data_IF_760742042914
#
_entry.id   IF_760742042914
#
_cell.length_a   1.000
_cell.length_b   1.000
_cell.length_c   1.000
_cell.angle_alpha   90.00
_cell.angle_beta   90.00
_cell.angle_gamma   90.00
#
_symmetry.space_group_name_H-M   'P 1'
#
loop_
_entity.id
_entity.type
_entity.pdbx_description
1 polymer ?
#
# COMPACT_ATOMS: atom_id res chain seq x y z
N UNK A 1 -2.69 25.26 26.95
CA UNK A 1 -2.59 26.59 26.75
C UNK A 1 -1.78 26.62 25.76
N UNK A 2 -2.17 26.74 24.51
CA UNK A 2 -1.25 27.06 23.12
C UNK A 2 -1.01 28.61 23.18
N UNK A 3 0.54 28.38 23.56
CA UNK A 3 1.34 29.91 23.11
C UNK A 3 1.56 30.06 21.81
N UNK A 4 1.06 31.24 21.14
CA UNK A 4 1.56 31.56 19.67
C UNK A 4 2.79 31.55 19.84
N UNK A 5 3.02 31.24 18.46
CA UNK A 5 4.76 30.66 18.07
C UNK A 5 5.72 32.46 17.79
N UNK A 6 4.72 33.34 17.57
CA UNK A 6 5.44 34.75 18.16
C UNK A 6 5.98 34.83 19.81
N UNK A 7 5.45 34.55 20.72
CA UNK A 7 6.15 34.35 22.04
C UNK A 7 7.27 33.16 21.83
N UNK A 8 7.32 32.32 21.45
CA UNK A 8 9.09 31.36 20.73
C UNK A 8 9.88 32.42 20.01
N UNK A 9 9.73 33.30 19.40
CA UNK A 9 10.31 34.08 18.25
C UNK A 9 10.75 33.81 16.98
N UNK A 10 9.80 32.98 16.37
CA UNK A 10 9.03 32.92 15.40
C UNK A 10 8.42 33.59 14.67
N UNK A 11 8.68 34.35 13.33
CA UNK A 11 8.65 35.44 12.72
C UNK A 11 8.90 34.69 11.17
N UNK A 12 7.96 35.71 10.31
CA UNK A 12 7.86 35.39 8.75
C UNK A 12 9.33 35.95 8.42
N UNK A 13 9.93 34.63 7.64
CA UNK A 13 10.95 34.58 7.24
C UNK A 13 11.98 33.40 7.85
N UNK A 14 11.45 33.30 9.10
CA UNK A 14 11.99 32.13 9.60
C UNK A 14 12.20 30.62 8.79
N UNK A 15 13.70 30.63 9.02
CA UNK A 15 13.60 28.77 8.64
C UNK A 15 13.26 27.45 9.48
N UNK A 16 12.27 27.20 9.76
CA UNK A 16 12.55 25.98 10.43
C UNK A 16 12.57 24.53 9.48
N UNK A 17 13.30 23.77 10.36
CA UNK A 17 13.31 22.55 10.10
C UNK A 17 12.51 21.39 10.98
N UNK A 18 12.00 20.83 10.32
CA UNK A 18 11.06 19.84 10.93
C UNK A 18 12.09 18.56 11.07
N UNK A 19 12.41 18.04 12.42
CA UNK A 19 13.15 17.09 12.68
C UNK A 19 12.32 15.93 12.97
N UNK A 20 11.88 14.62 12.03
CA UNK A 20 11.25 13.76 12.32
C UNK A 20 11.39 13.22 13.41
N UNK A 21 10.63 12.35 13.67
CA UNK A 21 10.40 11.21 15.14
C UNK A 21 11.04 9.97 14.28
N UNK A 22 11.95 9.42 15.17
CA UNK A 22 12.88 8.31 14.50
C UNK A 22 11.76 7.18 14.27
N UNK A 23 11.75 6.69 13.81
CA UNK A 23 10.53 5.54 13.26
C UNK A 23 9.39 5.08 14.12
N UNK A 24 8.36 4.92 14.27
CA UNK A 24 7.63 5.04 14.79
C UNK A 24 7.65 3.30 14.95
N UNK A 25 7.42 2.17 16.29
CA UNK A 25 7.63 1.18 16.31
C UNK A 25 6.00 0.32 15.93
N UNK A 26 5.26 1.53 16.19
CA UNK A 26 4.06 1.13 15.38
C UNK A 26 3.59 1.11 13.96
N UNK A 27 4.68 1.55 13.19
CA UNK A 27 4.68 1.52 11.44
C UNK A 27 5.44 0.26 10.96
N UNK A 28 6.38 0.09 12.16
CA UNK A 28 7.53 -1.44 11.89
C UNK A 28 6.55 -2.58 11.51
N UNK A 29 5.50 -2.94 11.88
CA UNK A 29 4.89 -3.69 11.92
C UNK A 29 3.66 -4.18 10.73
N UNK A 30 3.45 -2.99 10.71
CA UNK A 30 2.59 -2.67 9.15
C UNK A 30 3.31 -2.54 7.50
N UNK A 31 4.23 -2.20 8.05
CA UNK A 31 5.42 -1.75 6.72
C UNK A 31 5.98 -3.52 6.88
N UNK A 32 5.99 -4.24 7.96
CA UNK A 32 6.38 -5.84 7.83
C UNK A 32 5.51 -6.57 6.73
N UNK A 33 4.15 -6.49 7.23
CA UNK A 33 2.95 -7.02 6.66
C UNK A 33 3.08 -6.81 5.47
N UNK A 34 3.30 -5.29 4.37
CA UNK A 34 3.28 -4.93 3.31
C UNK A 34 4.34 -5.92 2.87
N UNK A 35 5.59 -5.83 3.03
CA UNK A 35 6.62 -6.65 2.77
C UNK A 35 5.83 -7.95 2.48
N UNK A 36 5.63 -8.93 2.83
CA UNK A 36 4.95 -10.15 3.30
C UNK A 36 4.15 -10.27 2.04
N UNK A 37 3.29 -9.12 2.05
CA UNK A 37 2.59 -9.07 1.18
C UNK A 37 2.88 -9.29 -0.68
N UNK A 38 3.76 -8.28 -0.62
CA UNK A 38 4.76 -8.21 -1.97
C UNK A 38 5.09 -9.54 -2.16
N UNK A 39 6.03 -10.37 -1.55
CA UNK A 39 6.80 -11.37 -1.35
C UNK A 39 5.34 -12.61 -1.74
N UNK A 40 4.38 -12.35 -1.24
CA UNK A 40 3.06 -13.30 -1.60
C UNK A 40 2.55 -13.29 -2.97
N UNK A 41 2.39 -11.85 -3.44
CA UNK A 41 2.01 -11.58 -4.75
C UNK A 41 2.74 -12.11 -5.66
N UNK A 42 4.53 -11.71 -5.62
CA UNK A 42 5.59 -12.55 -6.16
C UNK A 42 5.08 -13.87 -5.91
N UNK A 43 5.34 -14.61 -5.64
CA UNK A 43 4.64 -16.25 -5.45
C UNK A 43 4.21 -16.78 -6.24
N UNK A 44 2.84 -15.47 -6.20
CA UNK A 44 1.73 -16.33 -7.05
C UNK A 44 1.50 -16.00 -8.65
N UNK A 45 2.58 -14.90 -8.72
CA UNK A 45 2.89 -14.14 -10.22
C UNK A 45 3.73 -15.59 -10.68
N UNK A 46 4.96 -16.20 -9.67
CA UNK A 46 5.44 -16.80 -10.45
C UNK A 46 4.64 -18.47 -10.69
N UNK A 47 3.67 -18.76 -9.74
CA UNK A 47 3.01 -19.33 -9.98
C UNK A 47 2.21 -19.94 -11.08
N UNK A 48 1.49 -18.77 -11.08
CA UNK A 48 0.82 -18.19 -12.80
C UNK A 48 1.41 -18.42 -14.09
N UNK A 49 2.97 -18.11 -13.64
CA UNK A 49 3.77 -18.23 -15.04
C UNK A 49 4.04 -19.49 -15.23
N UNK A 50 4.10 -20.12 -14.17
CA UNK A 50 4.32 -21.52 -14.47
C UNK A 50 3.13 -22.43 -15.09
N UNK A 51 2.09 -22.42 -14.84
CA UNK A 51 0.51 -22.49 -15.27
C UNK A 51 0.31 -22.25 -17.16
N UNK A 52 1.33 -21.18 -16.92
CA UNK A 52 0.95 -20.39 -18.77
C UNK A 52 2.02 -21.19 -19.47
N UNK A 53 3.27 -21.64 -18.80
CA UNK A 53 4.15 -22.61 -19.31
C UNK A 53 3.48 -23.55 -19.75
N UNK A 54 2.43 -24.87 -18.74
CA UNK A 54 1.72 -25.92 -19.12
C UNK A 54 0.50 -25.51 -19.88
N UNK A 55 0.01 -24.29 -19.91
CA UNK A 55 -0.49 -23.82 -21.14
C UNK A 55 -0.16 -23.95 -22.30
N UNK A 56 0.93 -23.12 -22.47
CA UNK A 56 1.34 -23.69 -23.60
C UNK A 56 1.82 -24.39 -24.31
N UNK A 57 2.44 -25.18 -23.73
CA UNK A 57 3.24 -26.60 -24.15
C UNK A 57 1.72 -27.91 -24.27
N UNK A 58 0.64 -27.51 -23.79
CA UNK A 58 -0.61 -28.04 -24.06
C UNK A 58 -1.31 -27.79 -25.26
N UNK A 59 -1.05 -26.42 -25.84
CA UNK A 59 -1.57 -25.68 -26.73
C UNK A 59 -0.30 -26.03 -28.32
N UNK A 60 0.64 -26.29 -28.30
CA UNK A 60 1.57 -26.87 -28.70
C UNK A 60 1.20 -28.10 -29.49
N UNK A 61 0.12 -28.63 -29.13
CA UNK A 61 -0.65 -30.07 -30.02
C UNK A 61 0.31 -31.26 -29.91
N UNK A 62 1.06 -31.44 -28.57
CA UNK A 62 1.65 -32.61 -28.53
C UNK A 62 0.68 -33.92 -27.70
N UNK A 63 -0.54 -33.77 -27.77
CA UNK A 63 -2.23 -34.39 -26.66
C UNK A 63 -2.39 -34.90 -27.94
N UNK A 64 -3.06 -35.99 -27.30
CA UNK A 64 -4.05 -36.62 -28.03
C UNK A 64 -5.31 -35.88 -27.71
N UNK A 65 -6.35 -35.67 -28.93
CA UNK A 65 -7.42 -34.75 -28.64
C UNK A 65 -8.26 -35.71 -27.44
N UNK A 66 -8.19 -36.50 -26.78
CA UNK A 66 -9.16 -37.25 -26.10
C UNK A 66 -8.75 -37.39 -24.72
N UNK A 67 -7.08 -36.30 -24.36
CA UNK A 67 -7.12 -36.82 -23.28
C UNK A 67 -6.29 -35.09 -22.32
N UNK A 68 -6.72 -34.46 -23.75
CA UNK A 68 -5.84 -32.72 -24.05
C UNK A 68 -7.79 -31.87 -23.44
N UNK A 69 -8.89 -32.76 -23.13
CA UNK A 69 -9.98 -31.70 -22.24
C UNK A 69 -9.84 -32.08 -20.76
N UNK A 70 -8.95 -33.45 -20.48
CA UNK A 70 -8.99 -33.62 -19.25
C UNK A 70 -8.00 -33.25 -18.50
N UNK A 71 -7.07 -32.83 -19.27
CA UNK A 71 -5.87 -31.33 -18.71
C UNK A 71 -6.10 -30.30 -18.59
N UNK A 72 -6.75 -29.34 -19.99
CA UNK A 72 -7.35 -28.42 -19.77
C UNK A 72 -8.60 -28.08 -18.41
N UNK A 73 -9.23 -29.37 -18.22
CA UNK A 73 -10.13 -29.52 -16.84
C UNK A 73 -9.55 -29.34 -15.83
N UNK A 74 -7.60 -30.03 -15.38
CA UNK A 74 -7.26 -29.95 -14.86
C UNK A 74 -6.72 -28.67 -14.44
N UNK A 75 -6.34 -27.80 -15.46
CA UNK A 75 -5.50 -26.56 -15.61
C UNK A 75 -6.42 -25.60 -15.04
N UNK A 76 -7.69 -25.48 -15.81
CA UNK A 76 -9.02 -24.61 -15.51
C UNK A 76 -8.75 -24.66 -13.29
N UNK A 77 -9.01 -25.56 -12.76
CA UNK A 77 -9.06 -26.00 -11.50
C UNK A 77 -7.62 -25.18 -10.73
N UNK A 78 -6.47 -25.38 -11.21
CA UNK A 78 -5.27 -24.65 -11.10
C UNK A 78 -5.73 -22.91 -11.01
N UNK A 79 -5.81 -22.64 -12.41
CA UNK A 79 -6.36 -20.96 -12.15
C UNK A 79 -7.34 -20.88 -11.75
N UNK A 80 -8.38 -21.76 -11.43
CA UNK A 80 -9.52 -20.86 -10.32
C UNK A 80 -8.68 -20.62 -8.46
N UNK A 81 -7.89 -21.83 -8.42
CA UNK A 81 -7.42 -21.51 -6.69
C UNK A 81 -6.54 -20.29 -7.34
N UNK A 82 -5.60 -20.22 -8.08
CA UNK A 82 -4.67 -18.85 -8.21
C UNK A 82 -5.49 -17.88 -8.53
N UNK A 83 -6.55 -17.89 -8.47
CA UNK A 83 -7.72 -16.79 -8.49
C UNK A 83 -8.42 -16.50 -7.30
N UNK A 84 -8.58 -16.96 -6.87
CA UNK A 84 -8.91 -17.51 -5.27
C UNK A 84 -7.66 -16.63 -4.33
N UNK A 85 -6.14 -17.10 -4.31
CA UNK A 85 -5.25 -16.45 -3.67
C UNK A 85 -5.46 -14.95 -3.98
N UNK A 86 -5.22 -14.20 -5.58
CA UNK A 86 -5.31 -13.37 -5.57
C UNK A 86 -5.99 -12.37 -4.79
N UNK A 87 -7.38 -12.95 -4.54
CA UNK A 87 -8.99 -12.77 -4.07
C UNK A 87 -8.20 -12.07 -2.31
N UNK A 88 -7.54 -13.31 -1.56
CA UNK A 88 -7.39 -13.13 -0.31
C UNK A 88 -6.42 -11.77 -0.20
N UNK A 89 -5.44 -11.74 -1.34
CA UNK A 89 -4.41 -10.57 -1.07
C UNK A 89 -5.08 -9.49 -1.24
N UNK A 90 -6.21 -9.14 -2.34
CA UNK A 90 -7.25 -8.23 -2.46
C UNK A 90 -8.36 -7.76 -0.63
N UNK A 91 -8.30 -8.76 -0.35
CA UNK A 91 -9.50 -8.18 0.52
C UNK A 91 -8.42 -8.21 1.69
N UNK A 92 -7.08 -8.65 2.22
CA UNK A 92 -6.13 -8.53 2.74
C UNK A 92 -5.45 -7.20 2.97
N UNK A 93 -5.17 -6.62 1.96
CA UNK A 93 -5.02 -5.08 1.35
C UNK A 93 -6.15 -4.21 1.75
N UNK A 94 -6.74 -4.62 1.35
CA UNK A 94 -8.55 -4.11 1.40
C UNK A 94 -8.47 -3.65 2.65
N UNK A 95 -7.91 -5.02 4.21
CA UNK A 95 -8.28 -4.70 5.72
C UNK A 95 -6.52 -3.58 5.85
N UNK A 96 -5.88 -3.18 5.55
CA UNK A 96 -4.45 -2.76 6.02
C UNK A 96 -5.19 -1.35 5.17
N UNK A 97 -6.13 -0.80 6.63
CA UNK A 97 -6.07 0.87 6.91
C UNK A 97 -4.74 1.70 6.54
N UNK A 98 -4.42 2.25 5.87
CA UNK A 98 -3.38 2.92 5.41
C UNK A 98 -3.45 4.23 5.75
N UNK A 99 -5.08 4.60 5.69
CA UNK A 99 -5.12 6.33 5.13
C UNK A 99 -6.09 7.13 6.40
N UNK A 100 -5.62 6.41 7.82
CA UNK A 100 -6.40 6.78 8.86
C UNK A 100 -5.22 7.99 9.22
N UNK A 101 -3.96 7.67 9.34
CA UNK A 101 -2.86 8.14 9.73
C UNK A 101 -2.28 9.32 8.73
N UNK A 102 -2.39 9.10 7.47
CA UNK A 102 -1.60 9.84 6.66
C UNK A 102 -3.06 11.01 6.84
N UNK A 103 -4.29 10.96 6.41
CA UNK A 103 -5.11 11.84 6.52
C UNK A 103 -5.34 12.75 7.83
N UNK A 104 -4.41 12.36 9.01
CA UNK A 104 -4.69 13.04 10.22
C UNK A 104 -3.19 13.64 10.28
N UNK A 105 -2.01 13.62 9.64
CA UNK A 105 -0.80 13.95 9.39
C UNK A 105 -1.23 14.75 8.47
N UNK A 106 -1.71 14.77 7.50
CA UNK A 106 -2.26 15.69 6.22
C UNK A 106 -2.71 16.73 7.11
N UNK A 107 -4.26 16.36 7.84
CA UNK A 107 -4.90 17.61 8.14
C UNK A 107 -4.35 18.19 9.31
N UNK A 108 -3.48 17.52 10.53
CA UNK A 108 -2.84 17.90 11.13
C UNK A 108 -1.86 19.70 10.34
N UNK A 109 -0.85 18.95 9.49
CA UNK A 109 -0.11 19.82 8.79
C UNK A 109 -1.30 21.09 8.26
N UNK A 110 -2.26 20.90 7.83
CA UNK A 110 -3.20 21.60 7.50
C UNK A 110 -3.50 22.52 8.20
N UNK A 111 -3.62 22.17 10.00
CA UNK A 111 -4.40 23.03 10.73
C UNK A 111 -3.17 24.28 11.52
N UNK A 112 -2.06 23.00 11.41
CA UNK A 112 -0.80 23.91 12.27
C UNK A 112 -0.36 25.08 11.15
N UNK A 113 -0.29 25.00 9.95
CA UNK A 113 -0.30 25.95 8.76
C UNK A 113 -1.51 26.98 8.81
N UNK A 114 -2.67 26.76 8.99
CA UNK A 114 -4.17 27.17 8.94
C UNK A 114 -3.73 28.30 10.08
N UNK A 115 -3.30 27.76 11.18
CA UNK A 115 -3.26 28.37 12.18
C UNK A 115 -1.87 29.32 12.26
N UNK A 116 -1.07 28.90 11.72
CA UNK A 116 0.04 29.90 11.76
C UNK A 116 -0.47 31.44 10.56
N UNK A 117 -1.07 31.03 9.38
CA UNK A 117 -1.28 31.98 8.59
C UNK A 117 -2.28 32.84 9.54
N UNK A 118 -3.27 32.05 10.06
CA UNK A 118 -4.83 32.86 10.88
C UNK A 118 -3.91 34.21 12.12
N UNK A 119 -2.49 33.68 12.36
CA UNK A 119 -1.80 34.71 13.29
C UNK A 119 -1.14 35.76 12.64
N UNK A 120 -0.81 35.76 11.22
CA UNK A 120 -0.45 36.80 10.48
C UNK A 120 -1.30 38.11 10.22
N UNK A 121 -2.87 37.31 10.27
CA UNK A 121 -3.78 38.48 9.69
C UNK A 121 -4.17 39.06 10.66
N UNK A 122 -3.68 38.98 12.23
CA UNK A 122 -4.32 39.58 13.01
C UNK A 122 -3.02 40.56 13.81
N UNK A 123 -1.84 41.13 12.87
CA UNK A 123 -0.99 42.23 12.99
C UNK A 123 -1.53 43.54 12.03
N UNK A 124 -2.10 43.72 11.01
CA UNK A 124 -2.27 44.90 10.21
C UNK A 124 -3.69 45.53 10.56
N UNK A 125 -4.08 46.38 12.27
CA UNK A 125 -4.51 47.18 12.46
C UNK A 125 -3.95 48.20 13.70
#
# INVERSE_FOLDING_TARGET
METPLSALGIQNGCRVMLIGEKNNPEEEPELKKLKDLEVSVEKTADHLEELNKELSDIQQGFLAKEVEAEVLYKLDRKVKATIEQFMKILEEIDTMVFLAECDMVEQYICQETQRLHSSDFALDE
#
